data_IF_509791349063
#
_entry.id   IF_509791349063
#
_cell.length_a   1.000
_cell.length_b   1.000
_cell.length_c   1.000
_cell.angle_alpha   90.00
_cell.angle_beta   90.00
_cell.angle_gamma   90.00
#
_symmetry.space_group_name_H-M   'P 1'
#
loop_
_entity.id
_entity.type
_entity.pdbx_description
1 polymer ?
#
# COMPACT_ATOMS: atom_id res chain seq x y z
N UNK A 1 18.18 2.67 -17.13
CA UNK A 1 18.17 3.43 -15.82
C UNK A 1 16.88 3.45 -15.30
N UNK A 2 16.37 3.14 -14.03
CA UNK A 2 14.52 2.86 -13.54
C UNK A 2 14.83 4.12 -13.65
N UNK A 3 13.40 4.67 -13.34
CA UNK A 3 12.78 6.22 -13.41
C UNK A 3 12.34 6.20 -11.80
N UNK A 4 13.56 7.45 -10.90
CA UNK A 4 13.05 7.19 -9.53
C UNK A 4 11.89 8.12 -8.84
N UNK A 5 10.91 8.04 -8.03
CA UNK A 5 9.60 8.78 -7.65
C UNK A 5 9.66 8.78 -6.46
N UNK A 6 8.75 10.01 -5.79
CA UNK A 6 8.28 9.65 -4.52
C UNK A 6 6.73 9.94 -4.69
N UNK A 7 6.27 8.97 -3.69
CA UNK A 7 4.65 8.61 -3.39
C UNK A 7 4.24 9.13 -2.18
N UNK A 8 3.15 9.77 -3.00
CA UNK A 8 2.63 10.62 -1.36
C UNK A 8 1.13 9.56 -1.82
N UNK A 9 0.49 9.05 -0.50
CA UNK A 9 -0.84 8.24 -0.40
C UNK A 9 -1.34 9.13 0.47
N UNK A 10 -2.48 9.81 -0.13
CA UNK A 10 -4.15 9.91 0.98
C UNK A 10 -4.37 8.97 1.68
N UNK A 11 -5.72 9.54 2.87
CA UNK A 11 -6.57 8.75 3.53
C UNK A 11 -7.39 8.59 2.58
N UNK A 12 -8.37 7.45 2.90
CA UNK A 12 -9.47 6.69 2.20
C UNK A 12 -10.27 5.78 3.08
N UNK A 13 -9.80 5.35 4.05
CA UNK A 13 -10.60 4.22 4.66
C UNK A 13 -10.12 2.81 4.21
N UNK A 14 -11.37 2.23 3.96
CA UNK A 14 -11.37 1.43 2.93
C UNK A 14 -10.91 1.08 2.14
N UNK A 15 -11.53 2.26 0.77
CA UNK A 15 -10.75 2.00 -0.16
C UNK A 15 -9.37 2.02 -0.44
N UNK A 16 -8.45 2.85 0.37
CA UNK A 16 -7.29 3.30 0.18
C UNK A 16 -6.12 1.83 0.45
N UNK A 17 -7.04 1.01 0.42
CA UNK A 17 -6.37 -0.39 0.23
C UNK A 17 -6.00 -0.40 -1.25
N UNK A 18 -6.22 0.51 -2.34
CA UNK A 18 -5.85 0.34 -3.51
C UNK A 18 -4.48 1.08 -3.71
N UNK A 19 -4.14 1.49 -2.92
CA UNK A 19 -2.72 2.10 -2.84
C UNK A 19 -1.71 0.75 -2.89
N UNK A 20 -1.93 0.03 -2.36
CA UNK A 20 -1.36 -1.52 -2.52
C UNK A 20 -1.12 -1.48 -4.40
N UNK A 21 -2.09 -1.86 -4.84
CA UNK A 21 -2.25 -1.95 -6.41
C UNK A 21 -1.69 -0.76 -6.80
N UNK A 22 -1.78 0.60 -6.39
CA UNK A 22 -0.59 1.48 -7.31
C UNK A 22 0.58 1.07 -7.25
N UNK A 23 1.33 0.89 -5.88
CA UNK A 23 2.48 0.39 -5.81
C UNK A 23 3.08 -0.78 -6.52
N UNK A 24 2.30 -2.23 -6.63
CA UNK A 24 2.51 -2.83 -7.66
C UNK A 24 2.65 -2.20 -8.70
N UNK A 25 1.84 -1.49 -9.61
CA UNK A 25 1.55 -1.05 -11.16
C UNK A 25 2.78 -0.43 -11.11
N UNK A 26 3.44 0.76 -10.31
CA UNK A 26 4.19 1.40 -10.33
C UNK A 26 5.79 0.54 -10.63
N UNK A 27 5.66 -0.55 -9.53
CA UNK A 27 7.32 -1.53 -9.72
C UNK A 27 7.57 -2.21 -11.33
N UNK A 28 6.11 -2.63 -11.21
CA UNK A 28 5.98 -3.15 -12.38
C UNK A 28 5.94 -2.45 -13.97
N UNK A 29 5.98 -1.01 -14.07
CA UNK A 29 6.22 -0.24 -14.96
C UNK A 29 7.87 0.30 -14.61
N UNK A 30 8.88 -0.72 -14.22
CA UNK A 30 10.10 0.05 -13.88
C UNK A 30 10.39 1.24 -12.71
N UNK A 31 9.35 1.79 -12.24
CA UNK A 31 9.84 3.06 -11.60
C UNK A 31 10.18 2.41 -9.87
N UNK A 32 11.17 3.47 -9.39
CA UNK A 32 11.82 2.92 -8.17
C UNK A 32 11.62 4.26 -7.55
N UNK A 33 10.87 3.72 -6.41
CA UNK A 33 9.43 4.15 -4.91
C UNK A 33 10.74 4.88 -4.07
N UNK A 34 11.31 6.10 -4.26
CA UNK A 34 12.79 5.86 -3.19
C UNK A 34 12.02 6.91 -1.48
N UNK A 35 11.35 7.25 -1.73
CA UNK A 35 10.45 8.13 -0.45
C UNK A 35 8.73 8.11 -0.89
N UNK A 36 8.51 8.09 0.60
CA UNK A 36 6.37 7.70 0.78
C UNK A 36 6.51 8.53 1.74
N UNK A 37 5.22 9.30 1.51
CA UNK A 37 4.74 9.68 2.19
C UNK A 37 2.66 9.60 2.73
N UNK A 38 2.41 9.20 3.94
CA UNK A 38 1.16 9.18 3.16
C UNK A 38 0.67 9.60 5.03
N UNK A 39 -0.84 9.66 4.67
CA UNK A 39 -1.79 9.67 5.58
C UNK A 39 -3.04 9.00 6.34
N UNK A 40 -3.16 8.40 7.37
CA UNK A 40 -3.71 7.10 8.34
C UNK A 40 -3.71 5.90 6.96
N UNK A 41 -4.53 5.31 6.71
CA UNK A 41 -4.50 4.45 5.52
C UNK A 41 -3.34 4.52 4.58
N UNK A 42 -2.99 5.92 3.86
CA UNK A 42 -2.18 5.66 3.32
C UNK A 42 -0.43 5.84 4.04
N UNK A 43 -0.68 5.98 5.31
CA UNK A 43 0.57 5.94 5.84
C UNK A 43 0.18 4.51 6.12
N UNK A 44 -0.33 3.63 6.66
CA UNK A 44 -0.34 2.06 7.07
C UNK A 44 0.68 1.67 6.13
N UNK A 45 -0.41 1.47 4.55
CA UNK A 45 -0.06 0.78 3.27
C UNK A 45 1.58 1.70 3.33
N UNK A 46 1.82 2.88 2.95
CA UNK A 46 3.21 2.80 2.73
C UNK A 46 4.23 2.75 3.73
N UNK A 47 3.69 2.58 5.20
CA UNK A 47 4.80 2.28 5.91
C UNK A 47 5.06 0.94 5.75
N UNK A 48 3.99 -0.29 5.48
CA UNK A 48 4.37 -1.34 5.17
C UNK A 48 5.24 -1.72 3.98
N UNK A 49 4.92 -0.93 3.10
CA UNK A 49 5.90 -1.07 1.83
C UNK A 49 6.89 -1.00 1.73
N UNK A 50 7.43 0.38 3.12
CA UNK A 50 8.82 0.79 3.18
C UNK A 50 9.22 -0.36 4.15
N UNK A 51 8.77 -1.25 4.74
CA UNK A 51 9.19 -2.19 5.45
C UNK A 51 9.22 -3.56 4.54
N UNK A 52 9.04 -3.72 3.27
CA UNK A 52 9.36 -4.96 2.78
C UNK A 52 8.25 -5.87 2.79
N UNK A 53 6.97 -5.44 3.40
CA UNK A 53 5.80 -6.26 4.34
C UNK A 53 4.67 -6.22 2.71
N UNK A 54 4.83 -5.48 2.23
CA UNK A 54 3.74 -5.24 1.22
C UNK A 54 2.40 -5.92 0.68
N UNK A 55 3.27 -7.57 -0.35
CA UNK A 55 2.76 -8.42 -0.72
C UNK A 55 2.04 -9.59 0.99
N UNK A 56 2.30 -9.60 1.79
CA UNK A 56 2.03 -10.21 3.08
C UNK A 56 0.68 -9.75 3.60
N UNK A 57 0.96 -8.35 3.68
CA UNK A 57 -0.07 -7.79 4.08
C UNK A 57 -1.25 -7.35 2.93
N UNK A 58 -1.25 -7.44 1.49
CA UNK A 58 -2.13 -7.79 0.34
C UNK A 58 -2.86 -9.22 0.84
N UNK A 59 -1.96 -10.28 0.79
CA UNK A 59 -2.66 -11.72 1.33
C UNK A 59 -3.49 -11.40 2.30
N UNK A 60 -2.78 -11.09 3.78
CA UNK A 60 -3.89 -10.81 4.68
C UNK A 60 -5.07 -10.09 4.43
N UNK A 61 -5.13 -8.86 3.68
CA UNK A 61 -5.98 -7.95 3.31
C UNK A 61 -7.27 -9.20 2.96
N UNK A 62 -7.02 -9.45 1.80
CA UNK A 62 -7.52 -10.16 0.84
C UNK A 62 -8.26 -11.33 1.46
N UNK A 63 -7.89 -11.75 2.34
CA UNK A 63 -8.33 -13.03 3.33
C UNK A 63 -8.83 -12.88 4.28
N UNK A 64 -9.52 -11.42 4.37
CA UNK A 64 -10.24 -10.99 5.59
C UNK A 64 -11.43 -10.94 5.15
N UNK A 65 -12.66 -11.39 5.72
CA UNK A 65 -13.84 -12.39 5.61
C UNK A 65 -14.99 -10.43 6.10
N UNK A 66 -15.88 -10.80 6.17
CA UNK A 66 -16.76 -9.45 6.82
C UNK A 66 -16.96 -9.67 8.15
N UNK A 67 -16.69 -10.67 8.64
CA UNK A 67 -16.83 -11.06 9.86
C UNK A 67 -15.65 -10.79 11.01
N UNK A 68 -14.62 -10.78 10.41
CA UNK A 68 -13.29 -10.61 10.87
C UNK A 68 -13.47 -9.19 11.64
N UNK A 69 -13.60 -7.82 10.27
CA UNK A 69 -13.70 -6.26 10.23
C UNK A 69 -14.62 -6.18 11.81
N UNK A 70 -15.54 -6.64 11.78
CA UNK A 70 -16.65 -6.56 13.33
C UNK A 70 -16.30 -6.97 14.59
N UNK A 71 -15.28 -7.27 14.36
CA UNK A 71 -14.45 -8.02 15.56
C UNK A 71 -13.31 -7.64 16.08
N UNK A 72 -12.54 -6.24 15.05
CA UNK A 72 -11.77 -5.54 15.40
C UNK A 72 -12.10 -4.39 16.29
#
# INVERSE_FOLDING_TARGET
MNKTVSLVLGSGGARGLAHIGVIHELEAAGYDIRSISGCSVGALVGGIYAAGKLDEFERWVRAIDKVDIVSL
#
